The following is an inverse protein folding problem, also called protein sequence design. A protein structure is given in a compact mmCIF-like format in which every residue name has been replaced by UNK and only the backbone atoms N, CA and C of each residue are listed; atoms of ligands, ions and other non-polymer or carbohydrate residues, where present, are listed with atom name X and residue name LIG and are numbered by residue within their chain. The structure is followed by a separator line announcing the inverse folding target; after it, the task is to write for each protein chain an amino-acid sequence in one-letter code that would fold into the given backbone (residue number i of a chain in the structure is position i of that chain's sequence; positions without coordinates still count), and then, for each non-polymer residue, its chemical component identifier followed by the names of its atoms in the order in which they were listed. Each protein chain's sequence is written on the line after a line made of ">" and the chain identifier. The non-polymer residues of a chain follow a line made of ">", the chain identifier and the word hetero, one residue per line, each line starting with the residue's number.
data_IF_104475916780
#
_entry.id   IF_104475916780
#
_cell.length_a   1.000
_cell.length_b   1.000
_cell.length_c   1.000
_cell.angle_alpha   90.00
_cell.angle_beta   90.00
_cell.angle_gamma   90.00
#
_symmetry.space_group_name_H-M   'P 1'
#
loop_
_entity.id
_entity.type
_entity.pdbx_description
1 polymer ?
#
# COMPACT_ATOMS: atom_id res chain seq x y z
N UNK A 1 6.62 -2.35 -30.71
CA UNK A 1 7.17 -3.14 -30.43
C UNK A 1 7.90 -2.77 -29.09
N UNK A 2 7.61 -4.17 -27.98
CA UNK A 2 7.00 -4.53 -26.42
C UNK A 2 8.30 -3.97 -26.34
N UNK A 3 9.39 -3.71 -26.23
CA UNK A 3 10.90 -3.16 -25.67
C UNK A 3 11.18 -4.37 -25.09
N UNK A 4 10.75 -5.48 -24.71
CA UNK A 4 11.13 -6.31 -23.95
C UNK A 4 12.27 -7.56 -24.92
N UNK A 5 13.58 -6.99 -24.95
CA UNK A 5 14.64 -7.60 -25.42
C UNK A 5 15.57 -9.51 -24.95
N UNK A 6 15.76 -8.71 -23.85
CA UNK A 6 16.67 -9.65 -22.65
C UNK A 6 15.71 -9.95 -22.06
N UNK A 7 16.35 -11.33 -21.57
CA UNK A 7 15.66 -12.03 -20.25
C UNK A 7 15.51 -11.26 -19.07
N UNK A 8 16.13 -10.04 -18.93
CA UNK A 8 16.35 -9.25 -17.89
C UNK A 8 15.01 -8.58 -17.79
N UNK A 9 14.77 -8.02 -19.03
CA UNK A 9 13.48 -7.12 -19.53
C UNK A 9 12.38 -7.99 -18.99
N UNK A 10 12.55 -9.27 -19.45
CA UNK A 10 11.06 -9.88 -19.41
C UNK A 10 10.73 -10.33 -17.74
N UNK A 11 12.31 -10.31 -17.21
CA UNK A 11 11.83 -10.94 -15.39
C UNK A 11 11.10 -9.66 -15.17
N UNK A 12 11.45 -8.52 -15.13
CA UNK A 12 11.30 -7.46 -14.64
C UNK A 12 10.13 -6.32 -14.91
N UNK A 13 9.76 -7.25 -16.06
CA UNK A 13 7.95 -7.05 -16.87
C UNK A 13 7.13 -7.76 -16.13
N UNK A 14 7.41 -8.98 -15.84
CA UNK A 14 6.73 -9.77 -14.94
C UNK A 14 6.65 -9.33 -13.70
N UNK A 15 7.70 -9.11 -12.97
CA UNK A 15 7.83 -8.51 -12.01
C UNK A 15 6.22 -6.87 -11.83
N UNK A 16 6.92 -6.20 -12.92
CA UNK A 16 6.42 -5.08 -12.47
C UNK A 16 4.07 -5.08 -12.65
N UNK A 17 4.04 -6.27 -13.56
CA UNK A 17 2.66 -6.99 -13.56
C UNK A 17 2.47 -7.68 -12.24
N UNK A 18 3.20 -8.42 -11.64
CA UNK A 18 2.48 -8.97 -10.54
C UNK A 18 1.97 -7.85 -9.25
N UNK A 19 3.28 -6.99 -9.21
CA UNK A 19 3.38 -5.96 -8.11
C UNK A 19 2.23 -4.67 -8.31
N UNK A 20 1.71 -4.73 -9.50
CA UNK A 20 0.26 -3.92 -9.90
C UNK A 20 -0.81 -4.33 -9.87
N UNK A 21 -1.06 -6.02 -9.96
CA UNK A 21 -2.37 -6.42 -10.34
C UNK A 21 -2.11 -6.58 -8.10
N UNK A 22 -1.02 -7.25 -7.62
CA UNK A 22 -1.48 -6.93 -6.02
C UNK A 22 -1.80 -6.06 -5.51
N UNK A 23 -1.30 -4.14 -5.83
CA UNK A 23 -1.22 -2.76 -5.58
C UNK A 23 -2.91 -3.22 -5.70
N UNK A 24 -3.65 -3.20 -6.66
CA UNK A 24 -4.98 -3.63 -7.26
C UNK A 24 -5.95 -4.08 -6.29
N UNK A 25 -5.30 -4.99 -6.06
CA UNK A 25 -5.80 -5.82 -5.37
C UNK A 25 -6.59 -5.98 -4.36
N UNK A 26 -5.21 -5.47 -2.96
CA UNK A 26 -5.26 -4.37 -1.92
C UNK A 26 -5.66 -2.90 -1.77
N UNK A 27 -6.20 -2.28 -3.12
CA UNK A 27 -6.99 -1.00 -3.07
C UNK A 27 -5.50 0.45 -3.28
N UNK A 28 -4.60 -0.54 -3.60
CA UNK A 28 -3.74 0.75 -3.33
C UNK A 28 -3.20 1.01 -2.18
N UNK A 29 -3.97 0.08 -1.04
CA UNK A 29 -3.30 0.87 0.58
C UNK A 29 -2.01 0.54 0.45
N UNK A 30 -1.15 -0.64 0.13
CA UNK A 30 -0.05 -1.08 0.19
C UNK A 30 1.61 -0.39 -0.28
N UNK A 31 2.34 -0.06 0.73
CA UNK A 31 3.44 0.31 0.23
C UNK A 31 4.42 -1.05 -0.19
N UNK A 32 5.75 -0.56 -0.58
CA UNK A 32 6.44 -1.64 -0.90
C UNK A 32 6.52 -2.57 0.44
N UNK A 33 6.59 -2.02 1.81
CA UNK A 33 7.02 -3.00 2.81
C UNK A 33 5.97 -3.87 2.62
N UNK A 34 4.62 -3.82 3.00
CA UNK A 34 3.59 -4.60 3.01
C UNK A 34 3.23 -5.42 1.90
N UNK A 35 3.42 -4.73 0.62
CA UNK A 35 3.01 -5.18 -0.87
C UNK A 35 4.09 -6.84 -1.06
N UNK A 36 5.22 -6.30 -0.70
CA UNK A 36 6.26 -7.22 -0.41
C UNK A 36 5.82 -8.78 0.42
N UNK A 37 5.00 -8.28 1.85
CA UNK A 37 4.78 -9.39 2.61
C UNK A 37 3.36 -10.24 1.31
N UNK A 38 2.77 -8.99 0.97
CA UNK A 38 1.20 -10.14 0.46
C UNK A 38 1.95 -10.58 -1.09
N UNK A 39 3.05 -10.38 -1.60
CA UNK A 39 3.92 -11.03 -2.96
C UNK A 39 4.43 -12.23 -2.18
N UNK A 40 4.68 -12.07 -0.72
CA UNK A 40 5.60 -13.21 -0.34
C UNK A 40 4.49 -14.68 -0.13
N UNK A 41 3.11 -13.74 0.59
CA UNK A 41 2.32 -15.01 0.83
C UNK A 41 1.72 -15.45 -0.80
N UNK A 42 1.67 -14.80 -1.86
CA UNK A 42 1.62 -15.03 -3.10
C UNK A 42 2.04 -16.25 -3.44
N UNK A 43 3.52 -16.20 -2.94
CA UNK A 43 3.90 -16.87 -3.19
C UNK A 43 5.47 -16.53 -4.83
N UNK A 44 5.26 -15.19 -4.63
CA UNK A 44 6.64 -14.86 -5.24
C UNK A 44 8.21 -14.96 -4.31
N UNK A 45 9.03 -14.66 -5.07
CA UNK A 45 10.40 -14.58 -4.43
C UNK A 45 11.26 -13.73 -4.90
N UNK A 46 10.93 -12.12 -4.15
CA UNK A 46 11.33 -10.57 -4.66
C UNK A 46 11.56 -10.47 -3.41
N UNK A 47 12.56 -9.32 -3.67
CA UNK A 47 13.09 -8.69 -2.36
C UNK A 47 11.66 -7.03 -2.46
N UNK A 48 12.14 -6.64 -0.95
CA UNK A 48 11.36 -5.35 -1.15
C UNK A 48 11.22 -3.94 -1.67
N UNK A 49 13.40 -4.23 -1.93
CA UNK A 49 13.78 -3.36 -2.96
C UNK A 49 12.92 -2.91 -4.38
N UNK A 50 12.97 -4.50 -4.69
CA UNK A 50 12.55 -4.85 -5.95
C UNK A 50 11.22 -4.40 -6.03
N UNK A 51 10.57 -4.60 -5.12
CA UNK A 51 8.88 -3.99 -4.99
C UNK A 51 8.89 -2.50 -5.25
N UNK A 52 9.71 -2.03 -4.60
CA UNK A 52 10.16 -0.45 -4.25
C UNK A 52 10.37 0.23 -5.60
N UNK A 53 11.14 -0.01 -6.14
CA UNK A 53 11.54 0.31 -7.80
C UNK A 53 10.58 -0.23 -8.56
N UNK A 54 9.75 -1.34 -8.53
CA UNK A 54 9.01 -1.57 -9.39
C UNK A 54 7.32 -0.37 -9.00
N UNK A 55 7.74 -0.35 -8.22
CA UNK A 55 6.25 0.56 -8.14
C UNK A 55 7.04 2.09 -8.30
N UNK A 56 8.45 2.72 -8.19
CA UNK A 56 8.37 3.30 -8.81
C UNK A 56 8.68 3.74 -10.26
N UNK A 57 9.10 3.11 -10.92
CA UNK A 57 9.41 2.97 -12.63
C UNK A 57 7.43 2.71 -12.43
N UNK A 58 6.49 2.43 -12.41
CA UNK A 58 4.61 2.63 -12.28
C UNK A 58 4.39 3.84 -11.84
N UNK A 59 5.13 4.75 -11.19
CA UNK A 59 4.20 5.41 -10.45
C UNK A 59 3.09 5.01 -9.34
N UNK A 60 3.23 3.74 -8.90
CA UNK A 60 2.47 3.54 -7.71
C UNK A 60 2.93 3.99 -6.19
N UNK A 61 2.02 4.95 -6.03
CA UNK A 61 2.38 5.13 -4.98
C UNK A 61 1.19 4.98 -3.67
N UNK A 62 0.87 4.48 -2.43
CA UNK A 62 0.60 3.98 -1.75
C UNK A 62 -0.66 4.99 -0.99
N UNK A 63 -1.41 4.78 -1.25
CA UNK A 63 -2.46 6.00 -0.53
C UNK A 63 -2.44 5.75 1.08
N UNK A 64 -2.20 7.17 2.04
CA UNK A 64 -1.99 7.31 3.18
C UNK A 64 -3.39 7.62 3.44
N UNK A 65 -4.03 6.44 4.35
CA UNK A 65 -4.77 6.43 5.37
C UNK A 65 -4.62 7.20 7.01
N UNK A 66 -5.50 8.66 6.78
CA UNK A 66 -5.46 8.97 7.82
C UNK A 66 -6.04 8.53 8.70
N UNK A 67 -5.50 8.36 10.04
CA UNK A 67 -6.54 8.19 11.51
C UNK A 67 -7.52 8.95 11.94
N UNK A 68 -8.41 8.58 12.17
CA UNK A 68 -9.66 9.48 12.80
C UNK A 68 -9.26 9.78 14.16
N UNK A 69 -8.88 10.98 14.61
CA UNK A 69 -9.47 11.50 15.42
C UNK A 69 -10.05 11.22 16.61
N UNK A 70 -9.72 11.35 17.79
CA UNK A 70 -11.00 10.76 18.86
C UNK A 70 -11.41 9.59 19.17
N UNK A 71 -11.60 9.33 20.24
CA UNK A 71 -11.94 8.03 21.13
C UNK A 71 -13.44 8.25 21.14
N UNK A 72 -14.35 9.02 21.54
CA UNK A 72 -15.61 9.68 21.79
C UNK A 72 -15.57 10.86 21.44
N UNK A 73 -16.80 11.00 20.43
CA UNK A 73 -17.56 12.57 19.70
C UNK A 73 -18.29 12.69 21.43
N UNK A 74 -17.85 14.31 21.69
CA UNK A 74 -18.84 14.65 22.70
C UNK A 74 -19.96 14.94 22.59
N UNK A 75 -20.85 14.41 23.30
CA UNK A 75 -22.56 14.92 22.94
C UNK A 75 -22.20 16.33 23.80
N UNK A 76 -22.56 17.71 22.44
CA UNK A 76 -22.44 18.69 22.70
C UNK A 76 -23.87 19.11 23.59
N UNK A 77 -24.97 18.59 23.30
CA UNK A 77 -26.53 18.65 24.07
C UNK A 77 -26.53 17.75 25.65
N UNK A 78 -25.18 17.48 26.08
CA UNK A 78 -25.36 16.29 27.14
C UNK A 78 -24.97 17.83 28.41
N UNK A 79 -25.99 18.13 29.18
CA UNK A 79 -26.05 18.71 30.57
C UNK A 79 -24.24 18.85 31.00
N UNK A 80 -24.14 20.17 31.21
CA UNK A 80 -22.41 20.45 31.76
C UNK A 80 -22.78 19.40 33.60
N UNK A 81 -21.75 18.69 34.41
CA UNK A 81 -22.10 18.85 35.43
C UNK A 81 -21.59 20.20 35.86
N UNK A 82 -22.65 20.74 36.77
CA UNK A 82 -22.12 22.02 37.88
C UNK A 82 -20.56 21.81 38.54
N UNK A 83 -20.07 23.10 39.02
CA UNK A 83 -19.00 22.67 40.17
C UNK A 83 -19.96 22.54 41.85
N UNK A 84 -19.64 21.13 42.50
CA UNK A 84 -19.74 21.14 43.73
C UNK A 84 -19.21 22.43 44.59
N UNK A 85 -19.90 22.91 45.42
CA UNK A 85 -19.42 23.88 45.88
C UNK A 85 -19.17 23.40 47.52
#
# INVERSE_FOLDING_TARGET
>A
SSGLFTAMDRRRDTIDRAVKVMFAKKRGLHGSPRLHADLRDDGWEVSEKTVADSMRRQGLVARRIKRRNGLTRQDKTASKFPDLL
#
